data_IF_161923121723
#
_entry.id   IF_161923121723
#
_cell.length_a   1.000
_cell.length_b   1.000
_cell.length_c   1.000
_cell.angle_alpha   90.00
_cell.angle_beta   90.00
_cell.angle_gamma   90.00
#
_symmetry.space_group_name_H-M   'P 1'
#
loop_
_entity.id
_entity.type
_entity.pdbx_description
1 polymer ?
#
# COMPACT_ATOMS: atom_id res chain seq x y z
N UNK A 1 -34.09 -15.83 40.67
CA UNK A 1 -34.12 -15.18 42.30
C UNK A 1 -33.40 -15.50 43.40
N UNK A 2 -32.59 -14.20 43.90
CA UNK A 2 -31.46 -14.39 44.63
C UNK A 2 -31.94 -14.88 46.09
N UNK A 3 -31.73 -15.63 46.71
CA UNK A 3 -32.13 -15.66 48.03
C UNK A 3 -31.24 -15.75 49.16
N UNK A 4 -31.49 -14.43 49.57
CA UNK A 4 -30.70 -14.46 51.06
C UNK A 4 -31.35 -14.85 52.18
N UNK A 5 -30.83 -15.43 53.67
CA UNK A 5 -31.11 -16.14 54.57
C UNK A 5 -30.07 -16.72 55.29
N UNK A 6 -30.70 -16.86 56.75
CA UNK A 6 -29.58 -17.28 57.44
C UNK A 6 -29.72 -18.75 57.63
N UNK A 7 -29.05 -19.86 58.28
CA UNK A 7 -29.10 -20.61 58.72
C UNK A 7 -28.06 -21.21 60.24
N UNK A 8 -27.87 -21.91 60.82
CA UNK A 8 -27.03 -22.25 61.88
C UNK A 8 -26.47 -23.67 61.51
N UNK A 9 -25.25 -23.65 61.80
CA UNK A 9 -24.58 -25.31 61.65
C UNK A 9 -23.95 -25.51 62.50
N UNK A 10 -23.84 -26.49 63.44
CA UNK A 10 -22.93 -27.01 64.57
C UNK A 10 -21.33 -26.79 63.92
N UNK A 11 -20.56 -26.24 65.00
CA UNK A 11 -19.21 -26.16 64.47
C UNK A 11 -18.36 -26.63 65.67
N UNK A 12 -19.23 -27.04 66.84
CA UNK A 12 -18.58 -27.89 67.91
C UNK A 12 -19.80 -28.60 68.46
N UNK A 13 -19.88 -29.71 69.03
CA UNK A 13 -20.81 -30.67 69.80
C UNK A 13 -20.31 -31.21 71.49
N UNK A 14 -20.60 -30.95 72.57
CA UNK A 14 -20.86 -31.47 73.71
C UNK A 14 -21.43 -32.28 73.95
N UNK A 15 -21.87 -33.83 74.40
CA UNK A 15 -22.25 -34.44 75.09
C UNK A 15 -22.25 -34.17 76.46
N UNK A 16 -23.62 -34.32 77.36
CA UNK A 16 -24.14 -34.25 78.29
C UNK A 16 -23.30 -35.09 79.28
N UNK A 17 -22.60 -36.12 79.21
CA UNK A 17 -21.80 -37.28 79.90
C UNK A 17 -20.46 -36.92 79.63
N UNK A 18 -20.14 -35.94 78.90
CA UNK A 18 -18.39 -35.09 78.75
C UNK A 18 -18.25 -33.80 79.93
N UNK A 19 -19.64 -33.64 80.30
CA UNK A 19 -19.86 -32.82 81.25
C UNK A 19 -19.41 -33.16 82.36
N UNK A 20 -18.96 -31.80 83.52
CA UNK A 20 -18.79 -32.25 84.97
C UNK A 20 -19.74 -32.79 85.32
N UNK A 21 -19.67 -33.69 86.61
CA UNK A 21 -20.65 -34.46 87.20
C UNK A 21 -21.55 -33.54 88.06
N UNK A 22 -21.00 -32.39 88.80
CA UNK A 22 -21.40 -31.26 89.37
C UNK A 22 -22.32 -30.35 88.55
N UNK A 23 -22.21 -30.68 87.07
CA UNK A 23 -23.61 -29.77 86.11
C UNK A 23 -24.49 -30.67 85.94
N UNK A 24 -26.09 -29.93 86.71
CA UNK A 24 -26.71 -30.13 86.48
C UNK A 24 -27.20 -30.26 85.18
N UNK A 25 -27.01 -31.44 83.95
CA UNK A 25 -27.76 -31.50 82.91
C UNK A 25 -28.60 -32.89 82.60
N UNK A 26 -29.88 -32.95 82.17
CA UNK A 26 -30.84 -33.41 81.67
C UNK A 26 -30.16 -35.12 80.83
N UNK A 27 -30.30 -36.22 81.05
CA UNK A 27 -29.62 -37.37 80.59
C UNK A 27 -29.66 -37.37 79.35
N UNK A 28 -29.19 -36.98 78.35
CA UNK A 28 -29.31 -37.40 76.76
C UNK A 28 -29.76 -35.80 76.24
N UNK A 29 -29.42 -34.76 76.71
CA UNK A 29 -28.52 -33.76 76.45
C UNK A 29 -27.41 -33.66 75.74
N UNK A 30 -27.26 -33.24 74.39
CA UNK A 30 -26.40 -32.33 73.62
C UNK A 30 -26.10 -30.50 73.44
N UNK A 31 -25.19 -30.09 73.48
CA UNK A 31 -24.61 -29.16 73.22
C UNK A 31 -24.19 -28.85 72.07
N UNK A 32 -24.86 -28.14 71.06
CA UNK A 32 -24.33 -27.66 69.95
C UNK A 32 -23.69 -26.45 70.16
N UNK A 33 -22.45 -25.52 70.12
CA UNK A 33 -21.92 -24.25 69.22
C UNK A 33 -22.08 -23.95 68.07
N UNK A 34 -23.37 -23.43 68.00
CA UNK A 34 -24.40 -22.98 66.70
C UNK A 34 -23.49 -21.85 66.04
N UNK A 35 -22.74 -21.40 64.32
CA UNK A 35 -22.91 -20.69 64.00
C UNK A 35 -23.82 -20.15 63.38
N UNK A 36 -24.44 -18.80 63.02
CA UNK A 36 -25.61 -18.75 61.91
C UNK A 36 -24.61 -17.96 61.19
N UNK A 37 -25.23 -18.05 60.25
CA UNK A 37 -24.06 -17.85 58.50
C UNK A 37 -25.06 -17.10 57.93
N UNK A 38 -25.10 -15.82 57.29
CA UNK A 38 -25.19 -15.16 56.21
C UNK A 38 -25.28 -16.05 54.80
N UNK A 39 -26.05 -16.24 54.52
CA UNK A 39 -25.52 -16.83 52.98
C UNK A 39 -26.67 -16.07 51.68
N UNK A 40 -25.97 -16.59 50.72
CA UNK A 40 -26.35 -16.35 49.28
C UNK A 40 -27.03 -17.27 48.77
N UNK A 41 -27.97 -18.18 48.67
CA UNK A 41 -28.34 -19.29 47.91
C UNK A 41 -28.17 -20.56 48.87
N UNK A 42 -27.21 -21.20 49.04
CA UNK A 42 -26.70 -21.94 49.71
C UNK A 42 -24.86 -21.66 50.22
N UNK A 43 -24.45 -20.43 49.83
CA UNK A 43 -22.91 -20.56 50.03
C UNK A 43 -22.87 -19.50 51.08
N UNK A 44 -22.29 -19.26 52.38
CA UNK A 44 -21.78 -19.07 53.37
C UNK A 44 -21.25 -17.64 52.99
N UNK A 45 -21.58 -16.13 53.47
CA UNK A 45 -21.48 -14.92 53.07
C UNK A 45 -20.39 -14.13 54.18
N UNK A 46 -21.21 -14.46 55.70
CA UNK A 46 -20.25 -14.41 57.10
C UNK A 46 -21.14 -14.38 57.89
N UNK A 47 -19.89 -14.92 58.94
CA UNK A 47 -20.78 -15.19 60.00
C UNK A 47 -21.40 -14.07 61.04
N UNK A 48 -22.43 -14.43 61.35
CA UNK A 48 -23.44 -13.04 62.13
C UNK A 48 -22.94 -13.26 63.60
N UNK A 49 -23.32 -14.97 64.38
CA UNK A 49 -23.17 -14.94 65.35
C UNK A 49 -22.87 -16.38 66.10
N UNK A 50 -22.09 -16.80 66.71
CA UNK A 50 -21.81 -17.86 67.75
C UNK A 50 -22.77 -18.07 68.43
N UNK A 51 -23.52 -18.96 68.95
CA UNK A 51 -24.33 -19.59 69.84
C UNK A 51 -24.42 -20.63 70.25
N UNK A 52 -23.89 -21.21 72.05
CA UNK A 52 -24.13 -22.80 72.41
C UNK A 52 -25.94 -23.00 72.41
N UNK A 53 -26.38 -24.20 71.88
CA UNK A 53 -27.58 -24.59 71.42
C UNK A 53 -27.69 -26.07 72.15
N UNK A 54 -28.70 -25.88 73.38
CA UNK A 54 -29.26 -27.23 73.73
C UNK A 54 -29.80 -27.92 73.14
N UNK A 55 -29.94 -29.05 72.29
CA UNK A 55 -30.48 -29.90 72.08
C UNK A 55 -31.31 -30.86 73.17
N UNK A 56 -32.42 -31.19 73.24
CA UNK A 56 -32.98 -32.14 74.12
C UNK A 56 -34.04 -32.86 73.07
N UNK A 57 -34.42 -33.99 73.15
CA UNK A 57 -35.83 -34.92 72.60
C UNK A 57 -35.85 -33.67 71.48
N UNK A 58 -35.66 -33.91 70.56
CA UNK A 58 -35.69 -33.11 69.43
C UNK A 58 -35.91 -31.44 69.02
N UNK A 59 -36.18 -30.84 70.25
CA UNK A 59 -36.02 -29.19 70.30
C UNK A 59 -35.06 -28.62 70.97
N UNK A 60 -34.96 -27.87 70.24
CA UNK A 60 -33.44 -26.86 70.13
C UNK A 60 -33.42 -25.52 70.96
N UNK A 61 -32.98 -25.34 72.33
CA UNK A 61 -33.03 -24.29 73.06
C UNK A 61 -32.20 -23.26 73.18
N UNK A 62 -32.02 -22.13 73.31
CA UNK A 62 -30.91 -21.02 73.60
C UNK A 62 -30.32 -21.67 74.84
N UNK A 63 -29.17 -21.87 75.33
CA UNK A 63 -28.48 -21.92 76.59
C UNK A 63 -28.34 -20.54 77.50
N UNK A 64 -28.48 -21.18 78.55
CA UNK A 64 -28.31 -19.31 79.84
C UNK A 64 -26.85 -19.31 79.55
N UNK A 65 -26.29 -17.94 79.29
CA UNK A 65 -25.31 -17.53 79.30
C UNK A 65 -24.31 -17.57 80.29
N UNK A 66 -24.38 -18.20 81.74
CA UNK A 66 -23.62 -18.78 82.66
C UNK A 66 -23.17 -20.38 81.91
N UNK A 67 -24.07 -21.31 81.45
CA UNK A 67 -23.55 -22.60 80.61
C UNK A 67 -22.57 -22.25 79.54
N UNK A 68 -22.85 -21.38 78.85
CA UNK A 68 -22.38 -21.01 77.34
C UNK A 68 -21.04 -20.61 78.43
N UNK A 69 -20.78 -19.82 78.94
CA UNK A 69 -19.63 -19.42 79.44
C UNK A 69 -18.68 -20.75 80.09
N UNK A 70 -19.41 -21.42 80.50
CA UNK A 70 -19.33 -22.38 81.31
C UNK A 70 -18.19 -23.51 79.95
N UNK A 71 -18.90 -23.89 79.11
CA UNK A 71 -19.04 -24.38 77.87
C UNK A 71 -17.91 -24.14 77.31
N UNK A 72 -17.21 -22.52 77.26
CA UNK A 72 -16.48 -22.11 76.51
C UNK A 72 -15.22 -21.89 77.44
N UNK A 73 -14.91 -21.85 78.65
CA UNK A 73 -14.29 -22.74 79.85
C UNK A 73 -13.66 -23.54 79.93
N UNK A 74 -14.59 -24.52 79.61
CA UNK A 74 -14.17 -26.09 79.80
C UNK A 74 -13.60 -26.95 78.45
N UNK A 75 -14.03 -26.39 77.04
CA UNK A 75 -13.93 -26.76 75.84
C UNK A 75 -13.12 -25.16 74.99
N UNK A 76 -12.91 -24.63 75.07
CA UNK A 76 -12.46 -23.25 74.75
C UNK A 76 -13.39 -22.62 73.48
N UNK A 77 -13.32 -21.40 73.51
CA UNK A 77 -14.21 -20.79 72.45
C UNK A 77 -13.81 -21.39 70.77
N UNK A 78 -14.71 -22.04 69.91
CA UNK A 78 -14.68 -22.69 68.73
C UNK A 78 -14.30 -21.23 67.94
N UNK A 79 -13.44 -21.96 66.96
CA UNK A 79 -12.82 -20.83 65.69
C UNK A 79 -13.61 -20.43 64.74
N UNK A 80 -13.69 -19.69 64.11
CA UNK A 80 -14.48 -19.37 62.94
C UNK A 80 -13.68 -20.70 61.97
N UNK A 81 -14.88 -20.95 61.18
CA UNK A 81 -14.31 -21.97 60.52
C UNK A 81 -14.15 -20.82 59.24
N UNK A 82 -12.83 -20.86 58.12
CA UNK A 82 -12.65 -20.46 57.04
C UNK A 82 -14.00 -20.37 56.04
N UNK A 83 -14.70 -21.49 55.61
CA UNK A 83 -15.60 -21.52 54.43
C UNK A 83 -17.20 -20.61 54.98
N UNK A 84 -16.64 -20.08 56.08
CA UNK A 84 -18.08 -19.02 56.65
C UNK A 84 -18.07 -17.99 55.63
N UNK A 85 -16.43 -17.48 55.42
CA UNK A 85 -16.56 -16.63 54.32
C UNK A 85 -16.17 -16.79 52.75
N UNK A 86 -16.82 -17.74 52.34
CA UNK A 86 -17.05 -18.80 51.05
C UNK A 86 -17.26 -17.42 49.78
N UNK A 87 -18.28 -16.97 50.18
CA UNK A 87 -18.83 -15.82 48.83
C UNK A 87 -17.74 -14.90 48.97
N UNK A 88 -17.07 -14.33 50.45
CA UNK A 88 -16.20 -13.10 50.06
C UNK A 88 -14.30 -13.84 49.20
N UNK A 89 -14.17 -15.21 49.81
CA UNK A 89 -13.03 -16.04 49.48
C UNK A 89 -13.19 -16.37 47.32
N UNK A 90 -14.81 -16.44 47.01
CA UNK A 90 -15.14 -16.69 45.78
C UNK A 90 -14.92 -15.49 45.19
N UNK A 91 -15.33 -14.03 45.48
CA UNK A 91 -15.18 -12.96 44.89
C UNK A 91 -13.75 -12.14 44.89
N UNK A 92 -13.02 -12.57 46.02
CA UNK A 92 -11.41 -12.40 45.53
C UNK A 92 -10.99 -12.78 44.50
N UNK A 93 -11.03 -14.56 44.83
CA UNK A 93 -10.54 -15.67 43.18
C UNK A 93 -11.18 -14.94 41.94
N UNK A 94 -12.15 -14.37 41.71
CA UNK A 94 -12.95 -13.80 40.70
C UNK A 94 -12.28 -12.70 40.37
N UNK A 95 -12.00 -11.73 41.32
CA UNK A 95 -10.99 -10.51 41.23
C UNK A 95 -9.40 -11.15 40.77
N UNK A 96 -8.71 -11.84 41.38
CA UNK A 96 -7.61 -12.00 40.61
C UNK A 96 -7.75 -12.93 39.26
N UNK A 97 -8.66 -13.72 38.68
CA UNK A 97 -9.02 -14.25 37.61
C UNK A 97 -9.22 -13.07 36.55
N UNK A 98 -9.79 -12.38 37.05
CA UNK A 98 -10.09 -11.14 35.54
C UNK A 98 -8.63 -10.10 35.60
N UNK A 99 -8.05 -10.28 36.89
CA UNK A 99 -6.74 -9.24 36.78
C UNK A 99 -5.43 -9.94 36.10
N UNK A 100 -5.37 -11.13 36.01
CA UNK A 100 -4.41 -12.45 35.30
C UNK A 100 -5.13 -12.14 34.28
N UNK A 101 -6.06 -12.58 34.00
CA UNK A 101 -6.62 -12.96 32.15
C UNK A 101 -6.53 -11.59 31.44
N UNK A 102 -6.68 -10.11 32.42
CA UNK A 102 -6.69 -9.11 31.72
C UNK A 102 -4.70 -8.72 31.23
N UNK A 103 -3.95 -9.13 32.67
CA UNK A 103 -2.11 -9.00 32.22
C UNK A 103 -2.25 -10.26 30.96
N UNK A 104 -2.60 -11.48 30.88
CA UNK A 104 -2.37 -12.14 30.01
C UNK A 104 -2.52 -12.01 28.18
N UNK A 105 -4.04 -11.01 28.42
CA UNK A 105 -4.53 -10.54 27.12
C UNK A 105 -3.37 -9.98 26.35
N UNK A 106 -3.17 -8.74 27.18
CA UNK A 106 -2.07 -7.57 26.84
C UNK A 106 -0.80 -8.56 26.31
N UNK A 107 0.00 -9.34 26.98
CA UNK A 107 1.13 -10.04 26.70
C UNK A 107 0.47 -10.79 25.25
N UNK A 108 -0.43 -11.45 25.26
CA UNK A 108 -0.65 -12.23 23.61
C UNK A 108 -1.04 -11.33 22.91
N UNK A 109 -1.91 -9.76 23.15
CA UNK A 109 -1.44 -8.77 22.07
C UNK A 109 -0.10 -8.51 21.59
N UNK A 110 0.77 -7.89 22.54
CA UNK A 110 2.32 -7.75 22.44
C UNK A 110 2.67 -8.68 21.99
N UNK A 111 2.39 -10.02 21.91
CA UNK A 111 3.82 -11.03 21.16
C UNK A 111 3.01 -11.37 19.92
N UNK A 112 1.91 -10.94 19.74
CA UNK A 112 1.48 -10.97 17.88
C UNK A 112 1.97 -9.89 17.70
N UNK A 113 1.78 -8.74 18.14
CA UNK A 113 2.46 -7.45 17.39
C UNK A 113 3.63 -7.59 16.73
N UNK A 114 4.49 -8.32 18.19
CA UNK A 114 5.98 -8.58 17.78
C UNK A 114 5.95 -9.88 16.78
N UNK A 115 5.11 -10.95 16.57
CA UNK A 115 5.19 -11.99 15.28
C UNK A 115 4.69 -10.98 14.00
N UNK A 116 3.77 -10.39 14.09
CA UNK A 116 3.02 -9.70 12.91
C UNK A 116 4.49 -8.20 12.56
N UNK A 117 5.34 -8.35 13.54
CA UNK A 117 6.31 -7.30 12.72
C UNK A 117 7.69 -7.91 12.39
N UNK A 118 7.80 -9.41 13.06
CA UNK A 118 8.69 -10.14 12.03
C UNK A 118 8.41 -11.08 10.94
N UNK A 119 6.91 -10.97 10.68
CA UNK A 119 6.47 -11.39 9.26
C UNK A 119 6.25 -10.51 8.21
N UNK A 120 5.88 -8.82 9.11
CA UNK A 120 5.94 -8.03 8.20
C UNK A 120 7.00 -7.33 7.29
N UNK A 121 7.22 -8.23 6.29
CA UNK A 121 8.35 -7.93 5.31
C UNK A 121 8.47 -5.94 5.15
N UNK A 122 8.63 -5.42 5.74
CA UNK A 122 9.54 -4.50 5.10
C UNK A 122 9.91 -4.08 3.82
N UNK A 123 9.76 -4.02 2.80
CA UNK A 123 10.01 -4.05 1.21
C UNK A 123 10.95 -2.62 1.16
N UNK A 124 11.93 -3.20 1.02
CA UNK A 124 12.70 -1.70 -0.09
C UNK A 124 11.98 -1.16 -1.27
N UNK A 125 11.95 0.20 -1.13
CA UNK A 125 10.96 0.96 -1.84
C UNK A 125 9.47 0.95 -1.23
N UNK A 126 9.03 0.41 -0.36
CA UNK A 126 7.95 0.68 0.46
C UNK A 126 7.94 2.64 0.97
N UNK A 127 6.64 3.39 0.40
CA UNK A 127 6.32 4.62 1.14
C UNK A 127 5.40 4.80 2.21
N UNK A 128 5.13 5.70 3.39
CA UNK A 128 4.84 5.32 4.43
C UNK A 128 4.26 6.93 4.58
N UNK A 129 3.23 6.80 4.98
CA UNK A 129 2.11 8.52 4.82
C UNK A 129 2.13 8.43 6.66
N UNK A 130 2.78 9.60 6.71
CA UNK A 130 3.25 9.93 8.49
C UNK A 130 1.94 11.39 8.65
N UNK A 131 1.72 11.06 9.74
CA UNK A 131 0.59 12.01 10.17
C UNK A 131 1.00 12.64 11.53
N UNK A 132 0.88 14.49 11.66
CA UNK A 132 1.19 15.25 13.06
C UNK A 132 -0.35 15.31 13.89
N UNK A 133 0.01 15.53 14.89
CA UNK A 133 -1.07 16.42 15.76
C UNK A 133 -2.12 17.52 15.14
N UNK A 134 -1.43 17.90 14.26
CA UNK A 134 -2.09 18.72 12.99
C UNK A 134 -2.73 18.36 11.86
N UNK A 135 -2.70 16.97 11.94
CA UNK A 135 -3.67 16.64 10.81
C UNK A 135 -2.73 16.40 9.56
N UNK A 136 -1.78 17.12 9.14
CA UNK A 136 -1.09 17.58 8.14
C UNK A 136 -0.60 15.97 8.17
N UNK A 137 0.01 15.25 6.70
CA UNK A 137 0.45 14.30 6.39
C UNK A 137 2.11 14.37 5.39
N UNK A 138 2.88 14.04 5.66
CA UNK A 138 4.41 13.91 5.32
C UNK A 138 4.72 12.01 4.40
N UNK A 139 5.48 12.03 3.46
CA UNK A 139 5.85 11.07 2.61
C UNK A 139 6.99 10.82 2.53
N UNK A 140 7.39 9.47 3.69
CA UNK A 140 8.53 8.97 3.53
C UNK A 140 8.96 7.76 2.31
N UNK A 141 9.91 7.66 2.14
CA UNK A 141 10.44 6.54 1.42
C UNK A 141 11.52 5.21 2.17
N UNK A 142 11.31 4.08 2.09
CA UNK A 142 12.06 2.75 3.01
C UNK A 142 13.54 3.11 2.08
N UNK A 143 14.16 3.21 2.35
CA UNK A 143 15.73 3.13 1.56
C UNK A 143 16.37 2.35 1.68
N UNK A 144 16.46 1.46 3.16
CA UNK A 144 17.35 0.29 3.38
C UNK A 144 16.02 -0.65 5.01
N UNK A 145 16.59 -1.80 5.24
CA UNK A 145 16.07 -1.89 6.49
C UNK A 145 17.29 -2.75 7.42
N UNK A 146 17.56 -3.21 8.20
CA UNK A 146 18.09 -4.40 8.97
C UNK A 146 17.09 -4.98 10.03
N UNK A 147 17.66 -5.77 10.82
CA UNK A 147 16.53 -6.50 11.80
C UNK A 147 15.98 -5.37 12.73
N UNK A 148 16.27 -4.01 13.27
CA UNK A 148 16.22 -3.68 14.41
C UNK A 148 15.34 -1.57 13.80
N UNK A 149 15.97 -1.78 12.55
CA UNK A 149 16.14 -0.39 12.07
C UNK A 149 15.37 -0.27 10.80
N UNK A 150 14.97 0.24 10.52
CA UNK A 150 14.47 1.07 8.77
C UNK A 150 15.11 2.95 8.36
N UNK A 151 16.13 2.55 7.53
CA UNK A 151 16.66 3.77 7.26
C UNK A 151 15.12 4.33 6.42
N UNK A 152 14.81 5.55 6.55
CA UNK A 152 14.16 6.30 5.46
C UNK A 152 14.12 7.65 5.15
N UNK A 153 14.23 8.14 3.72
CA UNK A 153 14.03 9.20 3.08
C UNK A 153 13.23 10.08 3.35
N UNK A 154 13.82 11.27 3.54
CA UNK A 154 12.29 12.16 3.90
C UNK A 154 12.61 13.50 2.79
N UNK A 155 11.95 14.34 2.61
CA UNK A 155 12.26 15.90 2.10
C UNK A 155 12.25 16.44 3.29
N UNK A 156 13.52 17.55 3.11
CA UNK A 156 14.03 18.34 4.23
C UNK A 156 12.82 19.50 4.18
N UNK A 157 12.53 20.02 5.36
CA UNK A 157 11.07 20.81 5.59
C UNK A 157 10.19 21.09 4.58
N UNK A 158 9.15 19.60 4.58
CA UNK A 158 8.62 19.15 3.65
C UNK A 158 7.60 19.66 4.67
N UNK A 159 6.41 20.79 3.69
CA UNK A 159 5.43 21.42 4.45
C UNK A 159 4.54 20.73 4.51
N UNK A 160 4.38 19.34 4.29
CA UNK A 160 3.07 18.27 4.15
C UNK A 160 2.26 18.56 3.11
N UNK A 161 0.96 17.73 3.46
CA UNK A 161 0.08 17.41 2.46
C UNK A 161 -1.00 17.38 3.69
N UNK A 162 -2.54 17.73 3.15
CA UNK A 162 -3.45 17.89 4.13
C UNK A 162 -4.56 16.43 4.39
N UNK A 163 -4.17 15.33 3.18
CA UNK A 163 -5.53 14.20 2.81
C UNK A 163 -4.46 13.27 3.34
N UNK A 164 -4.77 11.82 3.86
CA UNK A 164 -4.05 10.59 3.93
C UNK A 164 -4.10 10.08 2.25
N UNK A 165 -3.36 10.31 1.26
CA UNK A 165 -3.47 9.80 0.25
C UNK A 165 -2.62 9.12 0.05
N UNK A 166 -2.41 7.59 -0.73
CA UNK A 166 -0.83 7.47 -1.47
C UNK A 166 0.07 8.57 -2.37
N UNK A 167 -1.69 9.41 -3.44
CA UNK A 167 -0.34 9.86 -4.27
C UNK A 167 0.42 11.39 -3.29
N UNK A 168 -0.21 11.70 -2.26
CA UNK A 168 0.54 12.64 -1.67
C UNK A 168 1.59 12.18 -0.99
N UNK A 169 1.68 10.81 -0.41
CA UNK A 169 3.10 10.61 0.03
C UNK A 169 3.97 9.90 -0.81
N UNK A 170 3.42 9.34 -2.23
CA UNK A 170 4.44 9.21 -3.14
C UNK A 170 4.64 10.49 -3.90
N UNK A 171 3.94 11.33 -4.25
CA UNK A 171 4.27 12.73 -5.21
C UNK A 171 5.49 13.33 -4.20
N UNK A 172 5.66 13.64 -3.56
CA UNK A 172 7.29 13.47 -2.52
C UNK A 172 8.30 13.29 -3.19
N UNK A 173 8.21 12.19 -3.58
CA UNK A 173 9.05 11.60 -3.89
C UNK A 173 9.68 11.61 -5.36
N UNK A 174 8.26 11.98 -6.50
CA UNK A 174 8.59 11.70 -7.90
C UNK A 174 8.55 13.18 -8.34
N UNK A 175 8.19 14.33 -8.01
CA UNK A 175 7.88 15.56 -8.29
C UNK A 175 9.38 16.63 -7.93
N UNK A 176 9.22 16.22 -6.28
CA UNK A 176 10.60 16.95 -5.53
C UNK A 176 12.05 17.41 -5.76
N UNK A 177 12.02 18.66 -5.83
CA UNK A 177 13.70 18.60 -6.31
C UNK A 177 14.64 19.61 -5.11
N UNK A 178 14.05 19.31 -4.14
CA UNK A 178 14.92 19.56 -2.63
C UNK A 178 15.66 18.55 -2.58
N UNK A 179 16.01 18.75 -1.33
CA UNK A 179 17.07 18.02 -0.40
C UNK A 179 16.45 17.09 0.28
N UNK A 180 17.01 15.45 0.48
CA UNK A 180 16.23 14.80 0.63
C UNK A 180 17.37 14.35 2.07
N UNK A 181 16.95 14.09 2.94
CA UNK A 181 17.53 13.46 3.52
C UNK A 181 17.42 12.24 4.72
N UNK A 182 17.67 11.62 5.46
CA UNK A 182 18.17 10.11 5.33
C UNK A 182 18.03 9.46 6.98
N UNK A 183 17.03 8.90 7.51
CA UNK A 183 17.17 9.29 9.12
C UNK A 183 16.84 7.88 9.32
N UNK A 184 17.41 6.94 10.34
CA UNK A 184 17.30 5.76 11.29
C UNK A 184 16.28 5.78 12.12
N UNK A 185 15.12 4.66 12.21
CA UNK A 185 14.04 4.79 12.69
C UNK A 185 13.90 3.08 13.15
N UNK A 186 13.61 2.97 14.49
CA UNK A 186 13.35 1.89 15.04
C UNK A 186 12.24 0.88 14.62
N UNK A 187 12.61 0.22 13.96
CA UNK A 187 11.52 -1.03 13.22
C UNK A 187 10.20 -1.44 14.13
N UNK A 188 10.69 -1.68 15.70
CA UNK A 188 9.62 -1.85 16.78
C UNK A 188 8.62 -0.42 17.36
N UNK A 189 9.45 1.18 16.67
CA UNK A 189 8.58 2.03 16.80
C UNK A 189 7.69 1.94 15.48
N UNK A 190 8.36 1.60 14.03
CA UNK A 190 7.15 1.89 13.50
C UNK A 190 5.95 0.76 13.14
N UNK A 191 6.59 -0.77 13.99
CA UNK A 191 5.54 -1.51 14.24
C UNK A 191 4.23 -0.80 15.10
N UNK A 192 4.57 -0.11 16.17
CA UNK A 192 4.07 0.25 17.17
C UNK A 192 2.96 1.33 16.49
N UNK A 193 3.71 2.55 15.88
CA UNK A 193 2.65 3.04 15.36
C UNK A 193 1.86 3.20 14.75
N UNK A 194 2.08 1.83 14.13
CA UNK A 194 0.99 1.43 12.48
C UNK A 194 0.03 0.75 12.76
N UNK A 195 0.48 -0.53 13.99
CA UNK A 195 -0.99 -1.32 14.70
C UNK A 195 -1.70 -0.25 16.07
N UNK A 196 -1.07 0.33 16.13
CA UNK A 196 -1.27 0.81 18.13
C UNK A 196 -1.70 2.28 18.29
N UNK A 197 -1.57 3.29 17.17
CA UNK A 197 -1.19 4.67 16.64
C UNK A 197 -0.91 5.49 17.95
N UNK A 198 -0.50 5.15 18.95
CA UNK A 198 0.13 5.54 20.12
C UNK A 198 1.63 5.60 20.55
N UNK A 199 2.49 5.11 18.93
CA UNK A 199 4.08 5.42 19.23
C UNK A 199 4.34 6.67 18.13
N UNK A 200 5.01 7.24 18.82
CA UNK A 200 5.16 8.51 17.89
C UNK A 200 6.53 8.65 17.51
N UNK A 201 6.88 8.79 15.95
CA UNK A 201 7.79 8.75 15.37
C UNK A 201 8.59 10.15 15.26
N UNK A 202 9.47 10.31 15.51
CA UNK A 202 10.27 11.61 15.27
C UNK A 202 11.31 11.49 14.23
N UNK A 203 11.11 12.52 12.92
CA UNK A 203 11.70 12.77 11.98
C UNK A 203 12.53 14.32 12.29
N UNK A 204 13.52 14.59 12.13
CA UNK A 204 14.56 16.14 11.79
C UNK A 204 14.23 16.32 11.16
N UNK A 205 13.91 17.69 10.52
CA UNK A 205 13.19 18.34 9.56
C UNK A 205 11.70 18.14 9.00
N UNK A 206 10.55 17.38 9.44
CA UNK A 206 9.44 17.40 9.61
C UNK A 206 8.99 17.57 10.61
N UNK A 207 7.96 18.70 10.03
CA UNK A 207 6.80 19.24 10.89
C UNK A 207 7.98 20.08 11.95
N UNK A 208 8.98 20.90 12.07
CA UNK A 208 9.51 20.90 13.12
C UNK A 208 10.04 20.46 14.20
N UNK A 209 10.67 18.80 13.57
CA UNK A 209 10.58 17.87 14.93
C UNK A 209 9.45 17.19 15.68
N UNK A 210 8.54 17.74 15.10
CA UNK A 210 7.20 17.05 16.17
C UNK A 210 6.74 15.67 16.20
N UNK A 211 6.38 15.11 17.06
CA UNK A 211 6.20 13.58 17.29
C UNK A 211 5.20 13.52 15.88
N UNK A 212 5.39 12.08 15.07
CA UNK A 212 4.13 11.74 14.09
C UNK A 212 3.66 10.41 13.90
N UNK A 213 2.50 9.79 13.64
CA UNK A 213 1.98 8.47 13.31
C UNK A 213 1.99 8.04 12.51
N UNK A 214 2.58 6.82 12.32
CA UNK A 214 2.24 6.05 10.75
C UNK A 214 1.13 5.95 10.59
N UNK A 215 0.43 6.30 9.65
CA UNK A 215 -0.95 5.92 9.26
C UNK A 215 -1.14 4.95 7.72
N UNK A 216 -0.01 4.99 7.24
CA UNK A 216 -0.66 4.27 5.71
C UNK A 216 0.81 3.57 5.45
N UNK A 217 1.24 2.37 4.71
CA UNK A 217 2.49 1.80 4.02
C UNK A 217 1.80 1.53 2.53
N UNK A 218 2.11 2.12 1.49
CA UNK A 218 2.16 1.72 0.38
C UNK A 218 3.84 1.13 -0.39
N UNK A 219 2.88 0.17 -0.43
CA UNK A 219 4.18 -0.95 -1.78
C UNK A 219 4.30 -0.24 -3.47
N UNK A 220 5.20 0.67 -3.39
CA UNK A 220 5.17 1.59 -5.05
C UNK A 220 6.61 1.24 -5.59
N UNK A 221 6.71 1.02 -6.82
CA UNK A 221 7.73 1.31 -7.40
C UNK A 221 7.90 1.71 -8.14
N UNK A 222 8.57 3.61 -7.73
CA UNK A 222 8.39 4.77 -8.65
C UNK A 222 9.62 4.82 -9.89
N UNK A 223 10.57 3.69 -10.28
CA UNK A 223 11.40 4.02 -11.41
C UNK A 223 10.19 2.98 -12.00
N UNK A 224 9.15 2.00 -12.11
CA UNK A 224 8.63 1.97 -13.00
C UNK A 224 7.81 2.65 -14.29
N UNK A 225 7.56 2.84 -15.27
CA UNK A 225 6.76 2.89 -16.02
C UNK A 225 4.92 4.15 -16.08
N UNK A 226 4.71 3.27 -15.59
CA UNK A 226 3.56 3.47 -14.90
C UNK A 226 3.12 2.94 -13.34
N UNK A 227 2.82 3.50 -12.50
CA UNK A 227 2.61 3.17 -10.89
C UNK A 227 1.19 3.14 -10.79
N UNK A 228 0.01 3.48 -11.63
CA UNK A 228 -1.02 3.86 -11.50
C UNK A 228 -1.62 5.07 -10.49
N UNK A 229 -0.49 6.38 -10.68
CA UNK A 229 -0.95 7.42 -10.40
C UNK A 229 -0.32 8.44 -10.93
N UNK A 230 -0.93 9.74 -10.87
CA UNK A 230 -1.06 10.79 -11.82
C UNK A 230 -0.48 12.13 -10.91
N UNK A 231 0.78 12.10 -11.10
CA UNK A 231 0.62 13.64 -10.30
C UNK A 231 0.76 14.72 -10.91
N UNK A 232 0.33 15.70 -10.95
CA UNK A 232 0.42 17.10 -11.60
C UNK A 232 1.67 17.96 -11.05
N UNK A 233 3.30 18.62 -12.04
CA UNK A 233 3.88 19.11 -11.51
C UNK A 233 3.82 20.75 -12.14
N UNK A 234 3.89 22.06 -11.64
CA UNK A 234 4.01 22.64 -12.88
C UNK A 234 5.25 22.70 -13.84
N UNK A 235 5.99 22.50 -12.90
CA UNK A 235 7.57 22.87 -13.69
C UNK A 235 7.71 21.68 -14.60
N UNK A 236 7.72 20.80 -14.20
CA UNK A 236 7.66 19.26 -15.10
C UNK A 236 6.66 19.14 -16.10
N UNK A 237 5.28 20.13 -16.45
CA UNK A 237 4.55 20.53 -17.36
C UNK A 237 4.88 21.60 -18.07
N UNK A 238 5.54 22.35 -17.54
CA UNK A 238 6.28 23.65 -18.39
C UNK A 238 7.79 22.86 -19.29
N UNK A 239 8.29 22.44 -18.75
CA UNK A 239 9.49 21.32 -19.66
C UNK A 239 9.01 20.50 -20.34
N UNK A 240 7.79 19.77 -20.17
CA UNK A 240 7.21 18.98 -21.07
C UNK A 240 6.87 19.58 -22.37
N UNK A 241 5.93 20.89 -21.88
CA UNK A 241 5.44 21.36 -23.02
C UNK A 241 6.04 21.77 -24.08
N UNK A 242 7.06 22.92 -23.31
CA UNK A 242 8.52 22.96 -24.17
C UNK A 242 9.21 22.01 -24.89
N UNK A 243 9.59 20.22 -24.36
CA UNK A 243 10.12 19.40 -25.12
C UNK A 243 9.13 19.16 -26.48
N UNK A 244 7.64 18.67 -25.94
CA UNK A 244 6.70 18.12 -27.32
C UNK A 244 6.71 19.76 -28.65
N UNK A 245 6.68 20.94 -28.33
CA UNK A 245 6.73 21.77 -29.18
C UNK A 245 7.63 22.17 -29.80
N UNK A 246 9.25 21.70 -28.98
CA UNK A 246 10.37 22.35 -29.75
C UNK A 246 10.37 21.18 -30.42
N UNK A 247 9.68 20.07 -30.61
CA UNK A 247 10.00 18.01 -31.03
C UNK A 247 8.95 18.71 -32.18
N UNK A 248 7.67 19.36 -32.24
CA UNK A 248 6.99 19.27 -33.94
C UNK A 248 7.58 20.63 -34.75
N UNK A 249 8.30 21.22 -33.85
CA UNK A 249 8.65 22.30 -34.85
C UNK A 249 9.99 22.24 -35.36
N UNK A 250 11.05 21.40 -35.14
CA UNK A 250 12.16 21.21 -35.01
C UNK A 250 12.40 20.57 -36.56
N UNK A 251 13.23 21.04 -37.22
CA UNK A 251 13.47 21.06 -38.99
C UNK A 251 14.59 20.07 -39.31
N UNK A 252 15.80 19.98 -37.85
CA UNK A 252 16.90 19.02 -38.10
C UNK A 252 16.69 17.89 -37.41
N UNK A 253 17.10 16.62 -37.85
CA UNK A 253 16.74 15.08 -37.90
C UNK A 253 17.17 15.11 -36.59
N UNK A 254 18.69 15.45 -36.70
CA UNK A 254 19.48 15.15 -35.64
C UNK A 254 19.14 16.14 -33.92
N UNK A 255 18.55 16.84 -34.15
CA UNK A 255 17.62 17.83 -32.92
C UNK A 255 16.64 17.14 -32.79
N UNK A 256 16.11 16.39 -33.43
CA UNK A 256 14.64 15.71 -33.34
C UNK A 256 15.41 14.28 -32.64
N UNK A 257 16.54 13.63 -33.24
CA UNK A 257 16.84 12.88 -32.33
C UNK A 257 17.28 12.69 -31.01
N UNK A 258 18.12 14.17 -30.87
CA UNK A 258 18.25 14.52 -29.46
C UNK A 258 17.59 14.03 -28.75
N UNK A 259 15.85 14.89 -28.89
CA UNK A 259 14.93 14.69 -28.13
C UNK A 259 13.67 13.82 -27.98
N UNK A 260 14.56 12.26 -28.94
CA UNK A 260 14.02 11.05 -28.03
C UNK A 260 14.53 10.41 -27.58
N UNK A 261 13.82 9.55 -26.61
CA UNK A 261 14.28 8.67 -25.81
C UNK A 261 15.10 7.50 -26.18
N UNK A 262 16.31 6.32 -25.37
CA UNK A 262 17.13 5.57 -26.24
C UNK A 262 16.26 4.33 -26.64
N UNK A 263 14.15 4.18 -26.19
CA UNK A 263 13.79 3.00 -26.23
C UNK A 263 12.96 3.65 -27.82
N UNK A 264 12.94 5.14 -28.32
CA UNK A 264 12.54 5.53 -29.37
C UNK A 264 13.98 4.84 -30.53
N UNK A 265 15.37 5.17 -30.13
CA UNK A 265 16.16 5.08 -31.47
C UNK A 265 16.33 3.60 -31.70
N UNK A 266 16.32 2.58 -30.15
CA UNK A 266 16.66 1.60 -30.69
C UNK A 266 15.31 1.31 -31.74
N UNK A 267 13.97 1.62 -31.17
CA UNK A 267 12.88 0.95 -32.13
C UNK A 267 13.06 1.23 -33.42
N UNK A 268 13.32 2.29 -33.83
CA UNK A 268 14.26 3.02 -35.27
C UNK A 268 15.05 2.04 -36.14
N UNK A 269 16.15 1.83 -35.08
CA UNK A 269 17.40 0.77 -35.77
C UNK A 269 16.79 -0.36 -36.06
N UNK A 270 15.50 -1.22 -34.89
CA UNK A 270 15.22 -2.42 -35.24
C UNK A 270 14.57 -2.38 -36.14
N UNK A 271 13.46 -1.31 -36.77
CA UNK A 271 12.76 -0.89 -38.39
C UNK A 271 13.64 -1.31 -39.27
N UNK A 272 14.34 -0.75 -39.20
CA UNK A 272 15.86 -0.91 -40.58
C UNK A 272 16.48 -2.44 -40.43
N UNK A 273 17.23 -2.77 -39.46
CA UNK A 273 17.78 -3.85 -39.30
C UNK A 273 16.74 -5.55 -38.89
N UNK A 274 15.76 -5.16 -38.86
CA UNK A 274 14.36 -6.11 -39.23
C UNK A 274 14.05 -6.16 -41.07
N UNK A 275 14.20 -5.15 -41.57
CA UNK A 275 14.09 -4.92 -42.82
C UNK A 275 15.13 -5.27 -43.68
N UNK A 276 16.52 -4.91 -42.74
CA UNK A 276 17.67 -4.93 -43.99
C UNK A 276 17.81 -6.93 -43.74
N UNK A 277 17.15 -7.82 -42.81
CA UNK A 277 16.95 -9.50 -43.37
C UNK A 277 16.82 -9.63 -44.27
N UNK A 278 15.38 -9.15 -44.83
CA UNK A 278 14.81 -9.57 -45.91
C UNK A 278 13.82 -10.19 -45.85
N UNK A 279 14.04 -11.28 -44.21
CA UNK A 279 13.19 -12.28 -43.90
C UNK A 279 11.73 -11.91 -43.55
N UNK A 280 10.55 -11.97 -44.22
CA UNK A 280 9.37 -11.56 -44.58
C UNK A 280 8.78 -12.11 -43.30
N UNK A 281 8.99 -13.07 -42.63
CA UNK A 281 8.66 -13.76 -41.26
C UNK A 281 8.88 -12.49 -40.64
N UNK A 282 10.25 -12.71 -40.24
CA UNK A 282 10.37 -11.23 -38.88
C UNK A 282 10.15 -10.12 -39.15
N UNK A 283 9.83 -9.41 -40.67
CA UNK A 283 8.94 -7.98 -40.58
C UNK A 283 7.80 -8.30 -40.39
N UNK A 284 6.54 -9.54 -40.49
CA UNK A 284 5.62 -9.95 -40.30
C UNK A 284 5.18 -9.91 -38.78
N UNK A 285 6.27 -10.38 -38.36
CA UNK A 285 6.00 -10.80 -36.78
C UNK A 285 6.40 -9.00 -35.70
N UNK A 286 8.16 -8.86 -36.17
CA UNK A 286 7.64 -6.71 -35.74
C UNK A 286 6.48 -6.30 -36.07
N UNK A 287 6.08 -6.19 -37.06
CA UNK A 287 4.66 -5.42 -37.35
C UNK A 287 3.21 -5.77 -36.60
N UNK A 288 3.23 -7.31 -36.19
CA UNK A 288 1.93 -7.71 -35.34
C UNK A 288 2.10 -7.31 -33.45
N UNK A 289 3.97 -7.64 -33.48
CA UNK A 289 3.53 -7.57 -31.94
C UNK A 289 3.61 -6.03 -31.08
N UNK A 290 3.60 -5.27 -32.39
CA UNK A 290 3.94 -3.78 -31.53
C UNK A 290 2.62 -3.00 -31.51
N UNK A 291 2.21 -2.61 -30.63
CA UNK A 291 0.89 -1.69 -30.46
C UNK A 291 -0.35 -0.96 -31.57
N UNK A 292 0.73 -0.75 -32.50
CA UNK A 292 -0.08 -0.22 -33.43
C UNK A 292 0.76 -0.67 -34.56
N UNK A 293 -0.07 -1.63 -35.61
CA UNK A 293 0.22 -2.72 -36.65
C UNK A 293 0.05 -1.62 -38.01
N UNK A 294 -0.44 -0.97 -37.91
CA UNK A 294 -0.75 -0.34 -39.43
C UNK A 294 0.25 1.22 -39.43
N UNK A 295 0.99 1.18 -38.28
CA UNK A 295 1.61 2.20 -38.29
C UNK A 295 2.88 1.68 -38.48
N UNK A 296 3.49 0.24 -37.76
CA UNK A 296 4.85 -0.26 -38.06
C UNK A 296 4.68 -1.06 -39.87
N UNK A 297 3.57 -1.23 -39.99
CA UNK A 297 3.69 -1.82 -41.58
C UNK A 297 4.16 -0.53 -42.33
N UNK A 298 3.30 0.87 -41.96
CA UNK A 298 4.15 1.79 -42.99
C UNK A 298 5.42 1.68 -42.73
N UNK A 299 5.99 1.95 -41.44
CA UNK A 299 7.78 1.60 -41.59
C UNK A 299 8.07 1.03 -42.00
N UNK A 300 7.97 -0.34 -41.54
CA UNK A 300 8.79 -1.47 -42.50
C UNK A 300 8.71 -1.08 -44.04
N UNK A 301 7.65 -0.58 -44.52
CA UNK A 301 7.40 -0.91 -45.82
C UNK A 301 8.32 0.18 -46.87
N UNK A 302 8.54 1.19 -46.17
CA UNK A 302 9.07 2.36 -46.65
C UNK A 302 10.87 2.02 -46.07
N UNK A 303 11.22 1.44 -44.65
CA UNK A 303 12.46 0.54 -44.56
C UNK A 303 12.52 0.30 -45.57
N UNK A 304 11.92 -1.00 -46.32
CA UNK A 304 12.65 -2.41 -47.03
C UNK A 304 12.26 -1.84 -48.37
N UNK A 305 11.32 -0.83 -49.11
CA UNK A 305 11.13 -0.51 -50.07
C UNK A 305 11.77 0.78 -50.71
N UNK A 306 11.78 1.51 -50.11
CA UNK A 306 12.43 3.38 -50.70
C UNK A 306 13.96 3.43 -50.01
N UNK A 307 14.29 2.87 -48.39
CA UNK A 307 15.31 3.62 -47.88
C UNK A 307 16.60 2.71 -48.27
N UNK A 308 16.20 1.31 -47.60
CA UNK A 308 17.00 0.05 -48.12
C UNK A 308 17.49 0.15 -49.64
N UNK A 309 16.94 0.01 -50.61
CA UNK A 309 17.43 0.07 -51.70
C UNK A 309 18.35 0.98 -51.99
N UNK A 310 18.28 2.64 -51.93
CA UNK A 310 19.41 3.73 -51.77
C UNK A 310 20.40 3.62 -50.82
N UNK A 311 20.60 2.16 -49.90
CA UNK A 311 21.60 2.39 -49.36
C UNK A 311 22.91 1.52 -49.77
N UNK A 312 22.12 0.50 -51.19
CA UNK A 312 22.91 -0.87 -51.30
C UNK A 312 24.14 -0.24 -52.42
N UNK A 313 24.82 1.11 -52.46
CA UNK A 313 25.91 1.43 -52.69
C UNK A 313 27.00 2.48 -51.58
N UNK A 314 26.61 2.31 -50.51
CA UNK A 314 27.09 3.17 -49.38
C UNK A 314 26.78 2.12 -47.70
N UNK A 315 27.52 1.25 -47.83
CA UNK A 315 27.41 0.73 -46.43
C UNK A 315 27.35 1.43 -45.45
N UNK A 316 26.45 1.75 -44.96
CA UNK A 316 26.62 2.45 -43.23
C UNK A 316 27.21 1.56 -42.62
N UNK A 317 28.33 1.82 -41.49
CA UNK A 317 29.22 1.19 -40.52
C UNK A 317 28.18 1.21 -39.09
N UNK A 318 28.01 2.28 -38.73
CA UNK A 318 27.57 2.56 -37.81
C UNK A 318 25.64 3.25 -37.71
N UNK A 319 25.88 2.58 -36.15
CA UNK A 319 24.16 2.48 -35.58
C UNK A 319 23.99 4.10 -35.86
N UNK A 320 24.52 4.80 -35.61
CA UNK A 320 24.75 6.30 -35.17
C UNK A 320 23.93 6.83 -36.53
N UNK A 321 25.02 6.80 -37.41
CA UNK A 321 24.49 7.20 -39.19
C UNK A 321 23.20 6.85 -39.86
N UNK A 322 23.00 5.00 -39.26
CA UNK A 322 22.04 4.52 -39.76
C UNK A 322 20.55 5.37 -39.01
N UNK A 323 20.50 5.60 -38.15
CA UNK A 323 19.65 6.04 -36.90
C UNK A 323 19.33 7.78 -37.78
N UNK A 324 20.80 8.29 -37.76
CA UNK A 324 20.48 9.34 -38.45
C UNK A 324 19.90 9.42 -39.95
N UNK A 325 20.05 8.59 -40.90
CA UNK A 325 19.81 8.60 -42.30
C UNK A 325 18.33 8.28 -42.36
N UNK A 326 17.89 7.21 -41.70
CA UNK A 326 16.50 6.58 -41.30
C UNK A 326 15.40 7.59 -40.46
N UNK A 327 15.97 8.37 -39.72
CA UNK A 327 15.28 8.96 -39.12
C UNK A 327 14.84 10.56 -39.93
N UNK A 328 15.48 11.01 -40.65
CA UNK A 328 15.37 12.08 -41.67
C UNK A 328 14.10 11.30 -42.66
N UNK A 329 14.63 10.01 -43.06
CA UNK A 329 13.36 9.20 -44.00
C UNK A 329 12.40 9.11 -43.16
N UNK A 330 11.73 8.69 -42.00
CA UNK A 330 10.70 8.26 -41.15
C UNK A 330 10.11 9.84 -40.87
N UNK A 331 10.95 11.00 -40.50
CA UNK A 331 10.11 12.21 -40.66
C UNK A 331 9.43 12.80 -41.98
N UNK A 332 9.54 12.09 -43.06
CA UNK A 332 9.24 12.66 -44.24
C UNK A 332 7.68 11.10 -44.16
N UNK A 333 8.10 10.30 -43.89
CA UNK A 333 6.53 9.23 -43.33
C UNK A 333 5.23 10.02 -43.15
N UNK A 334 5.94 11.18 -41.80
CA UNK A 334 4.25 11.97 -41.05
C UNK A 334 4.11 10.72 -40.16
N UNK A 335 4.52 10.03 -39.55
CA UNK A 335 4.32 9.25 -38.74
C UNK A 335 4.17 9.82 -37.22
N UNK A 336 2.84 9.31 -36.29
CA UNK A 336 2.91 10.06 -34.88
C UNK A 336 3.03 11.47 -35.02
N UNK A 337 3.56 11.77 -34.21
CA UNK A 337 4.05 13.47 -34.45
C UNK A 337 5.32 14.04 -34.65
N UNK A 338 6.26 13.13 -35.08
CA UNK A 338 7.23 13.25 -36.23
C UNK A 338 7.29 13.45 -37.75
N UNK A 339 7.03 14.53 -37.66
CA UNK A 339 6.56 15.01 -38.88
C UNK A 339 7.03 16.60 -39.51
N UNK A 340 7.25 16.91 -40.95
CA UNK A 340 7.72 18.13 -41.20
C UNK A 340 6.32 18.79 -41.60
N UNK A 341 5.39 19.30 -40.87
CA UNK A 341 4.26 19.70 -41.58
C UNK A 341 3.30 20.71 -40.85
N UNK A 342 2.88 22.28 -41.38
CA UNK A 342 1.98 22.64 -40.82
C UNK A 342 1.18 22.46 -39.98
N UNK A 343 0.47 21.59 -40.02
CA UNK A 343 -0.67 21.19 -39.47
C UNK A 343 -0.01 20.51 -37.82
N UNK A 344 0.83 19.61 -37.91
CA UNK A 344 1.50 19.61 -36.72
C UNK A 344 2.32 20.33 -35.59
N UNK A 345 2.21 21.54 -35.71
CA UNK A 345 2.69 22.72 -35.10
C UNK A 345 1.80 23.07 -34.45
N UNK A 346 0.68 23.10 -34.42
CA UNK A 346 -0.73 23.75 -33.65
C UNK A 346 -1.05 22.58 -32.49
N UNK A 347 -0.07 21.86 -31.85
CA UNK A 347 0.22 21.03 -31.29
C UNK A 347 -1.10 21.62 -29.58
N UNK A 348 -1.87 20.79 -29.25
CA UNK A 348 -2.79 21.24 -27.67
C UNK A 348 -2.26 20.64 -27.04
N UNK A 349 -1.12 20.83 -25.83
CA UNK A 349 -1.32 19.65 -24.64
C UNK A 349 -2.07 20.35 -24.02
N UNK A 350 -3.08 19.61 -23.11
CA UNK A 350 -4.12 19.80 -22.39
C UNK A 350 -3.79 19.61 -21.27
N UNK A 351 -2.90 18.22 -20.76
CA UNK A 351 -2.44 18.00 -19.64
C UNK A 351 -0.81 17.15 -19.07
N UNK A 352 -0.58 17.38 -18.04
CA UNK A 352 0.70 16.68 -18.06
C UNK A 352 0.84 16.19 -16.80
N UNK A 353 1.20 14.74 -16.68
CA UNK A 353 0.89 13.82 -15.35
C UNK A 353 2.61 13.16 -15.00
N UNK A 354 3.10 13.41 -13.96
CA UNK A 354 4.15 12.94 -13.76
C UNK A 354 3.53 11.29 -13.29
N UNK A 355 4.07 10.03 -13.67
CA UNK A 355 3.43 8.67 -13.21
C UNK A 355 4.76 7.73 -13.43
N UNK A 356 5.66 8.34 -13.49
CA UNK A 356 7.19 7.46 -12.47
C UNK A 356 8.27 8.79 -12.30
N UNK A 357 9.14 8.12 -11.40
CA UNK A 357 10.12 9.76 -10.93
C UNK A 357 10.79 10.35 -12.08
N UNK A 358 10.70 9.13 -13.51
CA UNK A 358 11.78 9.54 -14.79
C UNK A 358 10.60 9.33 -15.75
N UNK A 359 9.12 9.70 -15.93
CA UNK A 359 8.16 9.12 -16.70
C UNK A 359 6.92 10.62 -16.25
N UNK A 360 6.41 11.15 -17.80
CA UNK A 360 5.83 11.77 -17.70
C UNK A 360 4.68 11.16 -18.59
N UNK A 361 3.81 11.51 -18.63
CA UNK A 361 2.51 11.19 -19.71
C UNK A 361 1.58 12.49 -20.37
N UNK A 362 1.76 13.38 -21.57
CA UNK A 362 0.89 14.31 -21.86
C UNK A 362 0.24 13.88 -22.82
N UNK A 363 -1.21 14.64 -21.83
CA UNK A 363 -2.34 14.21 -22.84
C UNK A 363 -2.22 15.19 -24.11
N UNK A 364 -2.60 14.75 -25.12
CA UNK A 364 -2.08 15.86 -26.43
C UNK A 364 -3.34 15.89 -27.23
N UNK A 365 -4.04 16.83 -27.87
CA UNK A 365 -4.83 17.09 -28.85
C UNK A 365 -4.84 17.73 -30.35
N UNK A 366 -4.50 17.00 -31.03
CA UNK A 366 -3.63 17.37 -32.89
C UNK A 366 -5.04 17.47 -33.43
N UNK A 367 -5.28 18.27 -34.69
CA UNK A 367 -5.89 18.29 -35.73
C UNK A 367 -5.33 17.02 -36.69
N UNK A 368 -6.03 16.38 -37.05
CA UNK A 368 -5.67 14.87 -37.94
C UNK A 368 -5.40 15.34 -39.49
N UNK A 369 -4.29 14.64 -40.09
CA UNK A 369 -3.54 15.10 -40.87
C UNK A 369 -3.44 14.01 -42.44
N UNK A 370 -4.15 13.17 -42.12
CA UNK A 370 -4.58 12.12 -42.93
C UNK A 370 -5.64 12.04 -43.33
N UNK A 371 -6.50 12.29 -42.16
CA UNK A 371 -8.05 12.58 -42.73
C UNK A 371 -8.58 13.49 -43.66
N UNK A 372 -9.64 13.47 -45.01
CA UNK A 372 -9.99 13.83 -45.66
C UNK A 372 -10.75 15.82 -44.72
N UNK A 373 -11.45 14.96 -43.72
CA UNK A 373 -12.06 16.24 -43.28
C UNK A 373 -10.86 16.24 -41.42
N UNK A 374 -11.33 17.88 -41.00
CA UNK A 374 -10.96 18.63 -39.73
C UNK A 374 -11.56 17.62 -38.54
N UNK A 375 -10.66 16.84 -38.19
CA UNK A 375 -11.14 16.39 -37.11
C UNK A 375 -9.95 16.21 -35.59
N UNK A 376 -9.84 16.52 -34.94
CA UNK A 376 -9.05 16.74 -33.38
C UNK A 376 -8.85 15.11 -32.73
N UNK A 377 -7.57 14.69 -32.53
CA UNK A 377 -7.64 13.35 -32.20
C UNK A 377 -6.55 13.66 -30.87
N UNK A 378 -7.43 12.88 -29.65
CA UNK A 378 -6.20 13.13 -28.52
C UNK A 378 -6.01 11.80 -28.41
N UNK A 379 -4.70 11.68 -27.71
CA UNK A 379 -3.98 10.67 -27.99
C UNK A 379 -3.00 11.07 -26.75
N UNK A 380 -2.05 9.98 -26.05
CA UNK A 380 -0.98 10.19 -24.82
C UNK A 380 0.02 10.37 -25.77
N UNK A 381 0.84 11.09 -24.80
CA UNK A 381 2.59 11.17 -25.16
C UNK A 381 3.51 10.86 -23.90
N UNK A 382 4.05 9.84 -24.29
CA UNK A 382 4.96 9.31 -22.96
C UNK A 382 6.07 9.95 -23.02
N UNK A 383 6.42 10.31 -22.10
CA UNK A 383 7.98 10.77 -22.07
C UNK A 383 8.77 10.68 -20.70
N UNK A 384 10.48 10.45 -21.27
CA UNK A 384 11.27 9.75 -20.39
C UNK A 384 12.22 10.98 -20.45
N UNK A 385 12.96 10.87 -18.62
CA UNK A 385 14.09 11.75 -18.06
C UNK A 385 15.30 10.70 -18.44
N UNK A 386 15.71 11.50 -19.27
CA UNK A 386 17.30 10.76 -19.69
C UNK A 386 18.47 12.10 -19.56
N UNK A 387 19.40 11.60 -18.97
CA UNK A 387 20.37 12.57 -18.60
C UNK A 387 20.08 13.68 -18.18
N UNK A 388 19.20 13.80 -17.42
CA UNK A 388 18.50 14.93 -16.78
C UNK A 388 17.04 15.91 -17.63
N UNK A 389 17.36 15.17 -18.69
CA UNK A 389 16.64 16.00 -19.86
C UNK A 389 15.59 15.24 -20.32
N UNK A 390 14.27 15.57 -20.58
CA UNK A 390 12.57 15.25 -21.14
C UNK A 390 13.00 14.98 -22.30
N UNK A 391 13.08 13.42 -22.80
CA UNK A 391 12.90 13.25 -24.14
C UNK A 391 11.55 12.40 -24.07
N UNK A 392 10.86 12.39 -25.98
CA UNK A 392 9.89 11.87 -26.51
C UNK A 392 9.92 10.11 -26.60
N UNK A 393 9.18 9.63 -26.12
CA UNK A 393 8.82 8.19 -26.51
C UNK A 393 7.82 7.77 -27.74
N UNK A 394 8.58 8.39 -28.70
CA UNK A 394 8.03 8.10 -30.56
C UNK A 394 7.04 7.25 -30.64
N UNK A 395 6.80 5.53 -30.01
CA UNK A 395 6.16 4.78 -30.80
C UNK A 395 4.79 5.03 -29.47
N UNK A 396 4.91 5.76 -28.45
CA UNK A 396 3.75 6.22 -28.14
C UNK A 396 2.74 7.62 -28.13
N UNK A 397 3.72 7.94 -29.17
CA UNK A 397 2.68 8.78 -30.26
C UNK A 397 1.91 8.43 -31.44
N UNK A 398 1.97 7.21 -31.85
CA UNK A 398 1.19 6.27 -33.17
C UNK A 398 0.02 5.78 -32.88
N UNK A 399 -0.58 6.02 -32.03
CA UNK A 399 -2.22 6.24 -31.10
C UNK A 399 -2.46 7.43 -32.15
N UNK A 400 -1.88 8.23 -32.43
CA UNK A 400 -2.18 9.70 -33.16
C UNK A 400 -2.72 9.17 -34.51
N UNK A 401 -1.63 8.25 -35.15
CA UNK A 401 -2.13 8.13 -36.27
C UNK A 401 -2.97 6.54 -36.86
N UNK A 402 -2.56 5.60 -35.58
CA UNK A 402 -3.54 4.92 -35.46
C UNK A 402 -5.02 4.92 -35.56
N UNK A 403 -5.39 6.19 -34.29
CA UNK A 403 -6.76 6.59 -34.28
C UNK A 403 -7.37 6.84 -35.37
N UNK A 404 -6.43 8.01 -36.68
CA UNK A 404 -6.77 8.50 -37.35
C UNK A 404 -7.14 7.20 -38.48
N UNK A 405 -6.21 6.46 -38.57
CA UNK A 405 -6.54 5.08 -39.31
C UNK A 405 -7.92 4.23 -39.35
N UNK A 406 -7.87 4.44 -37.87
CA UNK A 406 -9.33 3.26 -37.48
C UNK A 406 -10.64 4.85 -38.04
N UNK A 407 -10.36 5.61 -37.97
CA UNK A 407 -11.27 6.97 -38.61
C UNK A 407 -12.03 7.00 -40.27
N UNK A 408 -10.73 6.19 -40.68
CA UNK A 408 -10.96 5.97 -42.39
C UNK A 408 -11.80 5.53 -42.67
N UNK A 409 -12.42 5.21 -43.95
CA UNK A 409 -13.19 4.81 -44.79
C UNK A 409 -12.56 2.94 -45.04
N UNK A 410 -12.96 2.14 -44.24
CA UNK A 410 -12.05 0.97 -44.36
C UNK A 410 -10.67 1.03 -43.99
N UNK A 411 -10.54 1.97 -43.06
CA UNK A 411 -9.85 1.08 -41.84
C UNK A 411 -7.94 1.12 -42.24
N UNK A 412 -7.28 0.13 -41.55
CA UNK A 412 -6.74 -0.14 -41.75
C UNK A 412 -6.13 -0.56 -43.07
N UNK A 413 -6.93 -1.54 -43.94
CA UNK A 413 -7.01 -2.06 -45.42
C UNK A 413 -6.73 -0.91 -45.92
N UNK A 414 -7.16 0.03 -46.25
CA UNK A 414 -7.34 1.30 -47.04
C UNK A 414 -6.21 2.03 -46.61
N UNK A 415 -5.98 2.14 -45.68
CA UNK A 415 -4.61 2.98 -45.05
C UNK A 415 -3.47 1.95 -45.91
N UNK A 416 -2.97 0.71 -45.65
CA UNK A 416 -2.12 0.10 -46.42
C UNK A 416 -2.09 0.37 -47.81
N UNK A 417 -3.30 0.12 -48.70
CA UNK A 417 -3.76 0.45 -49.51
C UNK A 417 -2.58 1.63 -50.48
N UNK A 418 -3.17 2.73 -49.73
CA UNK A 418 -2.50 4.27 -49.84
C UNK A 418 -1.08 4.37 -49.71
N UNK A 419 -0.59 3.29 -48.58
CA UNK A 419 1.04 2.99 -48.47
C UNK A 419 1.72 2.39 -49.58
N UNK A 420 0.94 1.00 -50.09
CA UNK A 420 1.69 0.53 -51.36
C UNK A 420 1.55 1.55 -52.93
N UNK A 421 0.41 2.24 -52.91
CA UNK A 421 0.28 3.28 -54.12
C UNK A 421 1.05 4.20 -54.05
N UNK A 422 1.50 4.65 -52.69
CA UNK A 422 2.50 5.78 -52.70
C UNK A 422 3.72 5.24 -52.85
N UNK A 423 3.99 4.26 -52.77
CA UNK A 423 5.21 3.50 -52.92
C UNK A 423 5.35 2.82 -54.51
N UNK A 424 4.63 2.56 -54.97
CA UNK A 424 4.19 2.37 -56.46
C UNK A 424 4.22 3.66 -57.27
N UNK A 425 4.30 4.52 -56.92
CA UNK A 425 3.98 5.46 -57.73
C UNK A 425 5.44 6.66 -57.54
N UNK A 426 6.22 5.63 -56.58
CA UNK A 426 7.57 6.66 -56.55
C UNK A 426 8.51 5.59 -57.63
N UNK A 427 8.33 4.09 -57.31
CA UNK A 427 8.77 3.18 -58.19
C UNK A 427 8.09 2.14 -58.63
N UNK A 428 7.51 2.40 -60.02
CA UNK A 428 6.59 1.39 -60.57
C UNK A 428 7.00 0.04 -60.80
N UNK A 429 8.34 -0.36 -60.59
CA UNK A 429 8.71 -1.78 -61.19
C UNK A 429 8.74 -2.84 -59.78
N UNK A 430 7.91 -2.24 -58.46
CA UNK A 430 8.01 -2.43 -57.04
C UNK A 430 7.12 -3.57 -57.28
N UNK A 431 7.72 -4.73 -57.37
CA UNK A 431 6.67 -6.12 -56.40
C UNK A 431 7.01 -6.32 -54.78
N UNK A 432 5.63 -5.91 -54.28
CA UNK A 432 5.54 -6.13 -52.77
C UNK A 432 5.57 -8.03 -52.49
N UNK A 433 6.02 -8.10 -51.27
CA UNK A 433 5.94 -9.73 -50.92
C UNK A 433 4.61 -9.90 -50.46
N UNK A 434 3.88 -10.98 -51.14
CA UNK A 434 3.06 -11.46 -50.28
C UNK A 434 2.78 -11.57 -49.14
N UNK A 435 3.47 -12.28 -48.40
CA UNK A 435 3.93 -12.34 -47.47
C UNK A 435 3.44 -11.31 -46.74
N UNK A 436 3.59 -10.19 -46.33
CA UNK A 436 3.60 -8.64 -45.72
C UNK A 436 2.17 -8.43 -46.21
N UNK A 437 1.45 -8.77 -47.43
CA UNK A 437 -0.09 -8.62 -47.20
C UNK A 437 -0.63 -8.89 -46.34
N UNK A 438 -0.92 -8.09 -45.07
CA UNK A 438 -1.77 -7.91 -43.66
C UNK A 438 -3.12 -8.11 -43.92
#
# INVERSE_FOLDING_TARGET
MIVFGYYTIPIKSVYAHHLPKDVAVTEGARFDCGLKLAHIMFIPAFPIEKKWLMKHQGQTYETTSHMASLLDDLYGKPRTPWYSYAVFLLGLAALLYFFIEGKVENYRQESALIEASRSQKISPNSYYALKSSSEQYYGVKVDSSSEDKVWVRYLNNDPGYSENKKIGAVSVFMINRGEFKVQAISKKTIVKSHYRRSALIKIEGLNEGETLTLESIYNVDIDKDDIGLYVSDPQTSAEVKQVLKKFVNETSVNSSLALLDSSSKTYLLDVVKTAKTGDVTNMKNFIKENEHPEVNYAMMMYAKYVYLPKLADNLIKTDKRLLSDFGEFSKLLGVGLWRNSSKIKNIKIVIVNVTGKNVALARVSLPSNILGRPSRINFLVKLRRENGQWKINLPSTFSYTSDQIAMMKWGGKAYRERIRSALKAKNKSLIFDVGLAY
#
